data_IF_577018291485
#
_entry.id   IF_577018291485
#
_cell.length_a   1.000
_cell.length_b   1.000
_cell.length_c   1.000
_cell.angle_alpha   90.00
_cell.angle_beta   90.00
_cell.angle_gamma   90.00
#
_symmetry.space_group_name_H-M   'P 1'
#
loop_
_entity.id
_entity.type
_entity.pdbx_description
1 polymer ?
#
# COMPACT_ATOMS: atom_id res chain seq x y z
N UNK A 1 52.55 42.34 -6.69
CA UNK A 1 51.96 41.12 -7.48
C UNK A 1 50.32 41.12 -6.87
N UNK A 2 49.23 40.85 -7.74
CA UNK A 2 48.15 40.94 -7.03
C UNK A 2 47.34 39.75 -8.23
N UNK A 3 47.50 38.27 -7.59
CA UNK A 3 47.06 37.52 -8.36
C UNK A 3 45.00 37.61 -8.24
N UNK A 4 44.18 37.40 -9.59
CA UNK A 4 42.89 37.52 -9.56
C UNK A 4 42.94 36.36 -9.61
N UNK A 5 41.45 35.74 -9.06
CA UNK A 5 40.06 34.73 -9.15
C UNK A 5 40.21 33.70 -9.87
N UNK A 6 39.55 32.71 -8.48
CA UNK A 6 38.61 31.83 -9.86
C UNK A 6 37.62 31.27 -8.43
N UNK A 7 36.44 32.05 -8.21
CA UNK A 7 35.59 30.88 -7.25
C UNK A 7 34.85 29.51 -8.71
N UNK A 8 35.27 28.58 -8.31
CA UNK A 8 34.52 27.65 -9.12
C UNK A 8 33.28 27.55 -8.38
N UNK A 9 32.38 28.29 -8.65
CA UNK A 9 30.26 27.68 -8.49
C UNK A 9 30.23 26.58 -8.84
N UNK A 10 30.76 25.08 -7.79
CA UNK A 10 30.07 23.90 -8.30
C UNK A 10 28.60 24.30 -8.62
N UNK A 11 28.07 23.62 -9.83
CA UNK A 11 26.67 23.58 -10.14
C UNK A 11 25.96 22.36 -9.19
N UNK A 12 24.97 23.41 -8.71
CA UNK A 12 23.89 21.99 -7.77
C UNK A 12 23.20 21.36 -9.04
N UNK A 13 23.51 20.40 -9.39
CA UNK A 13 22.56 19.52 -9.98
C UNK A 13 21.60 18.93 -9.51
N UNK A 14 20.20 19.26 -9.39
CA UNK A 14 19.10 19.18 -8.40
C UNK A 14 19.64 17.33 -8.26
N UNK A 15 19.20 17.04 -7.05
CA UNK A 15 19.37 15.58 -6.51
C UNK A 15 18.15 15.86 -5.20
N UNK A 16 17.06 16.23 -4.96
CA UNK A 16 16.42 16.85 -4.26
C UNK A 16 14.75 15.94 -4.35
N UNK A 17 14.93 15.72 -5.29
CA UNK A 17 13.22 14.60 -5.59
C UNK A 17 13.06 13.08 -5.43
N UNK A 18 14.37 12.51 -4.92
CA UNK A 18 14.69 10.58 -5.48
C UNK A 18 14.53 10.46 -3.53
N UNK A 19 14.85 11.41 -3.01
CA UNK A 19 14.21 10.76 -1.23
C UNK A 19 13.06 10.41 -0.61
N UNK A 20 11.95 11.11 -0.94
CA UNK A 20 10.63 10.86 -0.85
C UNK A 20 9.71 9.84 -1.10
N UNK A 21 10.29 9.15 -2.39
CA UNK A 21 9.43 8.13 -3.11
C UNK A 21 9.76 6.53 -2.89
N UNK A 22 11.07 6.63 -2.42
CA UNK A 22 11.52 5.21 -1.66
C UNK A 22 10.57 5.24 -0.30
N UNK A 23 9.94 5.82 0.88
CA UNK A 23 9.36 5.40 2.10
C UNK A 23 7.73 5.14 1.39
N UNK A 24 7.25 6.09 0.45
CA UNK A 24 5.81 5.58 0.09
C UNK A 24 5.87 4.36 -0.57
N UNK A 25 6.57 3.75 -1.36
CA UNK A 25 7.04 2.36 -1.90
C UNK A 25 7.09 1.07 -0.75
N UNK A 26 8.11 1.51 -0.11
CA UNK A 26 8.09 0.65 1.03
C UNK A 26 6.59 0.45 2.13
N UNK A 27 6.01 1.45 2.34
CA UNK A 27 5.11 1.43 3.40
C UNK A 27 3.67 0.57 1.80
N UNK A 28 3.75 1.01 1.22
CA UNK A 28 2.50 0.73 -0.01
C UNK A 28 3.09 -0.99 -0.34
N UNK A 29 4.17 -1.20 -0.74
CA UNK A 29 4.59 -3.00 -0.27
C UNK A 29 4.59 -3.87 1.30
N UNK A 30 4.84 -2.82 2.37
CA UNK A 30 4.26 -3.23 3.67
C UNK A 30 2.82 -3.81 3.30
N UNK A 31 1.90 -2.69 3.22
CA UNK A 31 0.84 -3.08 3.05
C UNK A 31 0.45 -4.62 2.89
N UNK A 32 0.32 -4.47 1.16
CA UNK A 32 0.12 -5.28 0.20
C UNK A 32 0.88 -7.01 1.05
N UNK A 33 1.90 -7.17 1.90
CA UNK A 33 2.32 -8.12 2.39
C UNK A 33 1.14 -8.56 3.49
N UNK A 34 1.02 -7.45 4.36
CA UNK A 34 0.01 -7.63 5.26
C UNK A 34 -1.19 -8.08 4.81
N UNK A 35 -1.94 -7.48 3.37
CA UNK A 35 -3.05 -7.70 3.25
C UNK A 35 -3.16 -9.13 2.53
N UNK A 36 -2.26 -9.90 1.79
CA UNK A 36 -1.50 -11.30 1.46
C UNK A 36 -1.91 -12.32 2.81
N UNK A 37 -1.90 -11.94 4.08
CA UNK A 37 -1.93 -12.70 5.25
C UNK A 37 -3.43 -12.91 5.85
N UNK A 38 -4.26 -12.01 5.33
CA UNK A 38 -5.72 -11.92 5.62
C UNK A 38 -6.52 -12.30 4.76
N UNK A 39 -6.48 -11.91 3.39
CA UNK A 39 -6.84 -12.38 1.96
C UNK A 39 -6.87 -13.97 2.14
N UNK A 40 -7.90 -14.66 1.92
CA UNK A 40 -7.80 -16.20 1.49
C UNK A 40 -7.58 -15.94 0.18
N UNK A 41 -7.13 -17.31 -0.17
CA UNK A 41 -6.06 -17.42 -1.55
C UNK A 41 -5.42 -16.68 -2.30
N UNK A 42 -4.58 -15.45 -1.45
CA UNK A 42 -3.72 -14.57 -1.85
C UNK A 42 -2.38 -15.39 -2.26
N UNK A 43 -2.82 -16.21 -3.18
CA UNK A 43 -1.20 -16.65 -3.36
C UNK A 43 -0.54 -15.87 -4.85
N UNK A 44 0.82 -15.20 -4.70
CA UNK A 44 1.59 -15.15 -5.56
C UNK A 44 1.23 -14.46 -7.24
N UNK A 45 -0.35 -13.99 -6.73
CA UNK A 45 -0.88 -13.36 -8.16
C UNK A 45 -0.44 -12.09 -8.27
N UNK A 46 -0.87 -11.45 -8.94
CA UNK A 46 -0.43 -10.04 -9.52
C UNK A 46 -1.42 -8.78 -8.46
N UNK A 47 -0.66 -7.46 -8.31
CA UNK A 47 -1.21 -7.03 -7.30
C UNK A 47 -3.10 -6.92 -8.10
N UNK A 48 -3.60 -6.22 -8.97
CA UNK A 48 -4.52 -6.43 -9.37
C UNK A 48 -5.64 -7.62 -8.78
N UNK A 49 -4.79 -8.65 -9.28
CA UNK A 49 -5.63 -10.16 -8.32
C UNK A 49 -5.92 -9.67 -7.15
N UNK A 50 -5.00 -9.88 -6.55
CA UNK A 50 -5.18 -8.97 -4.81
C UNK A 50 -6.01 -8.24 -4.55
N UNK A 51 -6.10 -7.46 -5.20
CA UNK A 51 -7.15 -6.13 -4.86
C UNK A 51 -8.55 -6.56 -5.11
N UNK A 52 -8.64 -7.11 -6.51
CA UNK A 52 -10.04 -7.90 -6.96
C UNK A 52 -10.46 -8.82 -6.01
N UNK A 53 -9.56 -10.27 -5.32
CA UNK A 53 -9.52 -11.31 -4.21
C UNK A 53 -10.32 -10.38 -3.06
N UNK A 54 -9.70 -9.80 -2.92
CA UNK A 54 -9.91 -8.30 -1.62
C UNK A 54 -11.07 -7.94 -1.52
N UNK A 55 -11.40 -7.66 -3.18
CA UNK A 55 -13.08 -6.77 -2.75
C UNK A 55 -14.22 -7.79 -2.82
N UNK A 56 -13.96 -9.29 -3.58
CA UNK A 56 -14.52 -10.11 -3.40
C UNK A 56 -14.60 -10.46 -1.84
N UNK A 57 -13.63 -10.68 -1.14
CA UNK A 57 -13.84 -11.49 0.07
C UNK A 57 -14.47 -10.64 0.88
N UNK A 58 -14.35 -9.43 0.99
CA UNK A 58 -15.29 -8.18 1.43
C UNK A 58 -17.15 -8.48 1.19
N UNK A 59 -16.93 -8.44 0.30
CA UNK A 59 -18.31 -8.73 0.14
C UNK A 59 -18.93 -10.08 0.85
N UNK A 60 -18.18 -11.34 0.21
CA UNK A 60 -18.74 -12.43 1.32
C UNK A 60 -18.55 -12.18 2.53
N UNK A 61 -17.70 -11.48 3.36
CA UNK A 61 -17.53 -11.38 4.62
C UNK A 61 -19.14 -10.65 4.86
N UNK A 62 -19.07 -9.25 4.33
CA UNK A 62 -20.65 -8.28 4.61
C UNK A 62 -21.93 -9.06 4.65
N UNK A 63 -21.75 -10.15 3.57
CA UNK A 63 -22.98 -11.07 3.33
C UNK A 63 -23.00 -11.77 4.70
N UNK A 64 -21.88 -12.68 5.09
CA UNK A 64 -22.00 -13.40 5.65
C UNK A 64 -22.44 -12.63 7.33
N UNK A 65 -22.12 -11.73 7.60
CA UNK A 65 -22.30 -10.76 8.73
C UNK A 65 -23.83 -10.39 8.80
N UNK A 66 -24.43 -9.75 7.62
CA UNK A 66 -25.73 -9.60 7.20
C UNK A 66 -26.79 -10.81 7.89
N UNK A 67 -26.19 -11.78 7.08
CA UNK A 67 -26.92 -13.37 7.33
C UNK A 67 -27.28 -13.52 8.95
N UNK A 68 -25.38 -13.76 9.75
CA UNK A 68 -25.73 -13.78 10.70
C UNK A 68 -26.81 -12.65 12.01
N UNK A 69 -26.68 -11.10 11.20
CA UNK A 69 -27.34 -10.43 12.41
C UNK A 69 -28.77 -10.79 12.08
N UNK A 70 -28.94 -10.98 11.01
CA UNK A 70 -30.59 -11.44 10.98
C UNK A 70 -31.07 -12.72 12.13
N UNK A 71 -30.09 -13.71 11.79
CA UNK A 71 -30.42 -15.36 12.51
C UNK A 71 -30.16 -14.68 13.85
N UNK A 72 -29.55 -13.77 14.22
CA UNK A 72 -29.51 -13.53 15.87
C UNK A 72 -31.26 -13.08 16.15
N UNK A 73 -31.16 -11.46 15.43
CA UNK A 73 -32.66 -11.32 15.77
C UNK A 73 -34.11 -12.25 15.85
N UNK A 74 -33.97 -13.34 15.12
CA UNK A 74 -34.70 -14.34 14.88
C UNK A 74 -34.74 -15.08 16.41
N UNK A 75 -33.46 -15.65 16.76
CA UNK A 75 -32.93 -16.52 17.69
C UNK A 75 -32.69 -15.86 18.81
N UNK A 76 -32.65 -14.74 18.88
CA UNK A 76 -32.14 -13.69 20.49
C UNK A 76 -31.10 -14.34 21.20
N UNK A 77 -29.85 -14.64 20.47
CA UNK A 77 -28.62 -14.64 20.75
C UNK A 77 -28.08 -13.33 21.42
#
# INVERSE_FOLDING_TARGET
MKRRSMFTVGKTKGVASSVHRKPFQHMVQRRLRELKKIVPDAHEGDIDVLLQQTAEYICILELKVTILRRLAAIYGV
#
